data_IF_769085154034
#
_entry.id   IF_769085154034
#
_cell.length_a   1.000
_cell.length_b   1.000
_cell.length_c   1.000
_cell.angle_alpha   90.00
_cell.angle_beta   90.00
_cell.angle_gamma   90.00
#
_symmetry.space_group_name_H-M   'P 1'
#
loop_
_entity.id
_entity.type
_entity.pdbx_description
1 polymer ?
#
# COMPACT_ATOMS: atom_id res chain seq x y z
N UNK A 1 -11.85 69.06 8.71
CA UNK A 1 -11.15 67.92 8.39
C UNK A 1 -11.34 66.79 9.29
N UNK A 2 -11.27 67.03 10.53
CA UNK A 2 -11.16 65.58 11.45
C UNK A 2 -12.86 64.62 10.96
N UNK A 3 -13.45 65.29 10.70
CA UNK A 3 -14.87 64.45 10.43
C UNK A 3 -14.83 63.57 8.69
N UNK A 4 -14.26 63.70 7.83
CA UNK A 4 -13.45 63.00 7.06
C UNK A 4 -12.68 62.14 7.24
N UNK A 5 -11.56 62.37 7.88
CA UNK A 5 -10.45 61.07 8.16
C UNK A 5 -11.37 59.94 9.31
N UNK A 6 -12.33 60.53 10.00
CA UNK A 6 -13.13 59.56 10.74
C UNK A 6 -13.87 58.66 9.23
N UNK A 7 -14.40 59.51 8.58
CA UNK A 7 -15.89 58.41 7.28
C UNK A 7 -14.39 57.62 6.93
N UNK A 8 -13.26 57.69 6.24
CA UNK A 8 -12.49 57.38 5.61
C UNK A 8 -11.85 55.97 6.26
N UNK A 9 -11.54 56.21 7.89
CA UNK A 9 -11.50 55.00 8.78
C UNK A 9 -12.94 53.70 8.85
N UNK A 10 -13.72 55.09 9.28
CA UNK A 10 -14.77 53.60 9.31
C UNK A 10 -15.24 53.10 7.58
N UNK A 11 -15.30 53.15 6.77
CA UNK A 11 -15.53 52.75 5.21
C UNK A 11 -14.14 52.15 5.02
N UNK A 12 -13.02 51.81 6.07
CA UNK A 12 -11.33 51.36 5.60
C UNK A 12 -12.12 49.95 6.49
N UNK A 13 -12.28 50.10 7.91
CA UNK A 13 -12.70 48.89 8.49
C UNK A 13 -13.94 48.56 8.45
N UNK A 14 -15.38 48.84 7.56
CA UNK A 14 -16.17 47.95 7.32
C UNK A 14 -15.64 47.36 6.01
N UNK A 15 -15.01 47.73 5.49
CA UNK A 15 -14.27 46.51 3.99
C UNK A 15 -13.52 45.73 4.31
N UNK A 16 -12.90 45.68 5.16
CA UNK A 16 -11.73 44.91 6.44
C UNK A 16 -13.23 44.16 7.00
N UNK A 17 -13.68 44.20 7.34
CA UNK A 17 -14.97 43.34 8.40
C UNK A 17 -15.79 42.70 6.96
N UNK A 18 -16.33 43.21 6.12
CA UNK A 18 -17.08 42.41 4.92
C UNK A 18 -15.77 41.11 4.30
N UNK A 19 -14.51 41.50 4.62
CA UNK A 19 -13.86 40.98 3.38
C UNK A 19 -13.46 39.80 4.26
N UNK A 20 -13.21 39.55 5.77
CA UNK A 20 -13.30 38.90 6.64
C UNK A 20 -13.70 37.72 6.69
N UNK A 21 -15.04 38.58 6.87
CA UNK A 21 -16.24 37.62 6.87
C UNK A 21 -16.40 36.48 5.51
N UNK A 22 -15.85 37.27 4.07
CA UNK A 22 -15.81 36.45 2.94
C UNK A 22 -15.17 35.08 3.07
N UNK A 23 -13.36 35.70 3.64
CA UNK A 23 -12.85 34.63 3.86
C UNK A 23 -13.01 33.62 4.59
N UNK A 24 -13.53 33.73 6.23
CA UNK A 24 -14.00 32.73 6.76
C UNK A 24 -15.17 31.99 6.32
N UNK A 25 -15.88 32.19 5.53
CA UNK A 25 -16.61 31.34 5.22
C UNK A 25 -16.67 30.44 4.00
N UNK A 26 -15.55 30.87 2.52
CA UNK A 26 -14.92 30.69 2.13
C UNK A 26 -13.77 29.08 2.52
N UNK A 27 -13.28 29.78 3.34
CA UNK A 27 -12.43 28.93 4.32
C UNK A 27 -12.95 27.70 5.02
N UNK A 28 -14.52 27.76 5.61
CA UNK A 28 -15.18 26.93 6.14
C UNK A 28 -15.52 26.09 5.41
N UNK A 29 -16.11 25.88 3.70
CA UNK A 29 -16.28 25.25 2.97
C UNK A 29 -15.00 24.54 2.69
N UNK A 30 -14.09 25.10 2.54
CA UNK A 30 -12.67 24.50 1.99
C UNK A 30 -12.44 22.93 3.14
N UNK A 31 -12.63 23.55 4.67
CA UNK A 31 -12.19 22.92 5.90
C UNK A 31 -12.91 21.28 5.83
N UNK A 32 -14.84 21.70 5.31
CA UNK A 32 -15.56 20.71 5.08
C UNK A 32 -15.40 20.00 4.17
N UNK A 33 -15.11 20.41 3.22
CA UNK A 33 -14.00 19.12 2.28
C UNK A 33 -13.28 18.50 2.22
N UNK A 34 -12.19 19.42 2.88
CA UNK A 34 -10.86 18.74 3.72
C UNK A 34 -11.20 17.26 4.74
N UNK A 35 -12.16 17.67 5.23
CA UNK A 35 -12.90 16.72 6.14
C UNK A 35 -13.63 15.26 5.49
N UNK A 36 -14.63 16.03 5.24
CA UNK A 36 -15.08 14.82 3.91
C UNK A 36 -14.07 13.83 2.98
N UNK A 37 -13.41 14.26 2.59
CA UNK A 37 -11.43 13.66 1.81
C UNK A 37 -10.89 12.83 2.71
N UNK A 38 -10.86 13.17 3.75
CA UNK A 38 -10.05 12.52 4.89
C UNK A 38 -11.03 11.37 5.05
N UNK A 39 -12.06 11.62 5.72
CA UNK A 39 -12.88 10.16 5.65
C UNK A 39 -13.33 9.18 4.17
N UNK A 40 -13.51 10.10 3.35
CA UNK A 40 -13.30 8.90 2.33
C UNK A 40 -11.97 8.18 2.14
N UNK A 41 -11.21 8.49 2.26
CA UNK A 41 -10.14 8.14 2.40
C UNK A 41 -9.43 7.36 3.24
N UNK A 42 -9.98 7.59 4.43
CA UNK A 42 -9.79 6.49 5.71
C UNK A 42 -10.87 5.19 5.13
N UNK A 43 -11.73 5.22 4.45
CA UNK A 43 -12.83 4.17 4.88
C UNK A 43 -12.30 3.57 3.14
N UNK A 44 -11.63 4.32 2.51
CA UNK A 44 -11.35 3.48 1.44
C UNK A 44 -9.39 2.73 1.89
N UNK A 45 -8.99 3.14 2.73
CA UNK A 45 -7.52 2.76 3.43
C UNK A 45 -8.13 1.03 4.35
N UNK A 46 -9.41 1.06 5.09
CA UNK A 46 -9.94 0.13 5.74
C UNK A 46 -10.22 -0.88 5.00
N UNK A 47 -11.17 -0.54 3.75
CA UNK A 47 -11.51 -1.49 3.09
C UNK A 47 -10.34 -2.20 1.89
N UNK A 48 -9.38 -1.30 1.66
CA UNK A 48 -8.34 -2.05 0.79
C UNK A 48 -7.81 -3.16 1.94
N UNK A 49 -7.68 -2.31 3.33
CA UNK A 49 -6.67 -3.79 4.48
C UNK A 49 -7.39 -4.70 4.88
N UNK A 50 -8.76 -4.78 4.60
CA UNK A 50 -9.72 -5.64 4.48
C UNK A 50 -9.54 -7.00 3.16
N UNK A 51 -9.88 -6.56 2.29
CA UNK A 51 -9.61 -7.50 0.80
C UNK A 51 -7.89 -7.43 0.72
N UNK A 52 -7.22 -7.08 1.74
CA UNK A 52 -5.58 -7.27 1.32
C UNK A 52 -6.06 -8.79 2.65
N UNK A 53 -6.57 -9.03 3.96
CA UNK A 53 -6.35 -9.81 4.62
C UNK A 53 -7.13 -11.12 3.75
N UNK A 54 -8.56 -10.55 2.96
CA UNK A 54 -9.20 -11.21 2.47
C UNK A 54 -8.11 -12.11 1.28
N UNK A 55 -7.75 -11.67 0.63
CA UNK A 55 -6.73 -12.08 -0.15
C UNK A 55 -5.83 -13.26 0.30
N UNK A 56 -4.71 -12.65 1.22
CA UNK A 56 -3.98 -13.74 1.83
C UNK A 56 -4.47 -14.41 2.05
N UNK A 57 -5.84 -14.33 2.92
CA UNK A 57 -6.08 -15.63 3.08
C UNK A 57 -6.91 -16.73 2.45
N UNK A 58 -7.60 -16.22 1.22
CA UNK A 58 -7.91 -17.62 0.19
C UNK A 58 -6.57 -17.16 -0.21
N UNK A 59 -6.01 -17.47 -0.65
CA UNK A 59 -4.60 -17.29 -1.56
C UNK A 59 -3.12 -18.07 -0.64
N UNK A 60 -3.79 -18.36 0.40
CA UNK A 60 -2.97 -19.19 1.17
C UNK A 60 -2.76 -20.49 0.84
N UNK A 61 -1.25 -20.67 0.73
CA UNK A 61 -1.14 -22.51 0.37
C UNK A 61 -2.43 -23.57 0.61
N UNK A 62 -2.71 -23.67 2.14
CA UNK A 62 -3.95 -24.91 2.55
C UNK A 62 -4.84 -24.23 1.68
N UNK A 63 -5.40 -23.25 2.06
CA UNK A 63 -6.65 -22.66 1.35
C UNK A 63 -7.05 -23.20 -0.13
N UNK A 64 -5.75 -22.80 -0.87
CA UNK A 64 -5.66 -22.83 -2.38
C UNK A 64 -5.40 -24.38 -2.65
N UNK A 65 -4.48 -24.72 -1.95
CA UNK A 65 -4.61 -26.92 -2.52
C UNK A 65 -5.92 -27.05 -2.23
N UNK A 66 -6.61 -26.85 -1.08
CA UNK A 66 -8.35 -27.24 -0.50
C UNK A 66 -9.06 -27.00 -1.74
N UNK A 67 -8.83 -26.06 -2.72
CA UNK A 67 -9.52 -25.31 -3.38
C UNK A 67 -9.38 -26.35 -4.98
N UNK A 68 -7.93 -26.43 -5.05
CA UNK A 68 -7.32 -26.93 -6.51
C UNK A 68 -8.24 -28.61 -6.26
N UNK A 69 -7.74 -28.87 -4.98
CA UNK A 69 -8.67 -30.69 -4.69
C UNK A 69 -9.97 -30.83 -5.02
N UNK A 70 -10.51 -29.67 -4.65
CA UNK A 70 -12.00 -29.59 -4.90
C UNK A 70 -12.77 -29.55 -6.35
N UNK A 71 -11.86 -28.67 -7.29
CA UNK A 71 -12.15 -28.59 -8.51
C UNK A 71 -11.28 -29.22 -9.77
N UNK A 72 -10.13 -30.22 -9.26
CA UNK A 72 -9.32 -30.41 -10.22
C UNK A 72 -8.54 -31.90 -9.62
N UNK A 73 -8.73 -32.70 -10.20
CA UNK A 73 -7.63 -34.55 -9.92
C UNK A 73 -6.26 -34.01 -9.89
N UNK A 74 -5.72 -32.67 -9.82
CA UNK A 74 -4.08 -32.76 -9.63
C UNK A 74 -3.89 -31.63 -7.95
N UNK A 75 -3.18 -32.85 -7.14
CA UNK A 75 -2.83 -32.26 -5.93
C UNK A 75 -1.53 -30.95 -6.01
N UNK A 76 -2.07 -29.55 -5.56
CA UNK A 76 -1.21 -28.52 -5.61
C UNK A 76 -0.17 -29.30 -4.32
N UNK A 77 1.03 -29.16 -5.13
CA UNK A 77 2.24 -29.26 -4.30
C UNK A 77 2.86 -27.93 -4.04
N UNK A 78 3.05 -27.20 -2.66
CA UNK A 78 3.37 -26.16 -2.20
C UNK A 78 4.67 -25.98 -2.92
N UNK A 79 5.71 -24.83 -3.39
CA UNK A 79 7.09 -25.04 -3.67
C UNK A 79 7.76 -24.99 -2.40
N UNK A 80 9.01 -26.19 -2.28
CA UNK A 80 9.68 -26.50 -1.11
C UNK A 80 10.39 -25.43 -0.73
N UNK A 81 10.42 -24.61 0.57
CA UNK A 81 11.34 -23.43 1.04
C UNK A 81 12.79 -23.48 0.75
N UNK A 82 12.86 -25.09 0.61
CA UNK A 82 14.95 -24.95 0.10
C UNK A 82 15.03 -24.70 -1.23
N UNK A 83 13.93 -24.87 -2.09
CA UNK A 83 13.80 -24.26 -3.87
C UNK A 83 13.54 -22.36 -3.65
N UNK A 84 12.85 -21.88 -2.48
CA UNK A 84 13.00 -20.38 -2.36
C UNK A 84 14.07 -19.84 -2.47
N UNK A 85 14.87 -18.98 -3.62
CA UNK A 85 15.59 -18.36 -3.32
C UNK A 85 15.31 -16.62 -3.25
N UNK A 86 15.77 -15.69 -2.54
CA UNK A 86 15.56 -14.38 -2.37
C UNK A 86 16.38 -14.10 -3.71
N UNK A 87 17.47 -13.96 -4.31
CA UNK A 87 17.85 -13.73 -5.29
C UNK A 87 18.47 -14.60 -6.50
N UNK A 88 18.68 -14.02 -7.79
CA UNK A 88 19.56 -15.22 -8.50
C UNK A 88 20.41 -15.70 -8.69
N UNK A 89 21.56 -14.72 -7.64
CA UNK A 89 22.56 -14.71 -7.04
C UNK A 89 22.86 -16.47 -6.18
N UNK A 90 21.34 -16.29 -5.38
CA UNK A 90 21.87 -17.45 -4.49
C UNK A 90 21.24 -18.63 -5.10
N UNK A 91 20.20 -18.53 -6.45
CA UNK A 91 19.85 -19.53 -6.80
C UNK A 91 21.35 -20.51 -7.94
N UNK A 92 22.38 -19.58 -8.19
CA UNK A 92 23.33 -19.55 -9.13
C UNK A 92 24.47 -20.16 -8.05
N UNK A 93 24.48 -19.88 -7.06
CA UNK A 93 25.32 -20.18 -6.20
C UNK A 93 25.19 -22.01 -5.38
N UNK A 94 23.77 -22.05 -5.27
CA UNK A 94 23.40 -23.38 -4.84
C UNK A 94 23.34 -24.61 -5.96
N UNK A 95 23.02 -24.23 -7.22
CA UNK A 95 23.83 -24.68 -8.60
C UNK A 95 25.03 -24.84 -8.72
N UNK A 96 26.09 -24.26 -8.46
CA UNK A 96 27.37 -24.58 -8.48
C UNK A 96 27.73 -25.29 -7.42
N UNK A 97 26.83 -25.52 -5.98
CA UNK A 97 27.44 -26.47 -4.84
C UNK A 97 27.16 -27.88 -5.51
N UNK A 98 26.07 -28.24 -6.18
CA UNK A 98 25.15 -28.99 -6.54
C UNK A 98 26.14 -29.77 -7.56
N UNK A 99 26.88 -29.07 -8.87
CA UNK A 99 27.38 -29.43 -9.44
C UNK A 99 29.35 -29.48 -9.51
N UNK A 100 29.82 -29.12 -8.51
CA UNK A 100 30.82 -29.40 -7.73
C UNK A 100 30.58 -30.78 -7.05
N UNK A 101 30.01 -31.22 -6.57
CA UNK A 101 29.49 -32.24 -5.86
C UNK A 101 29.51 -33.33 -6.57
N UNK A 102 29.18 -33.75 -7.66
CA UNK A 102 28.53 -34.19 -8.83
C UNK A 102 29.85 -34.60 -9.14
N UNK A 103 30.44 -33.40 -9.59
CA UNK A 103 32.29 -33.80 -10.11
C UNK A 103 32.66 -34.50 -9.14
N UNK A 104 32.75 -34.54 -8.01
CA UNK A 104 34.03 -34.97 -7.02
C UNK A 104 33.48 -36.35 -6.95
N UNK A 105 32.15 -36.88 -6.83
CA UNK A 105 31.67 -38.57 -6.35
C UNK A 105 31.82 -38.92 -8.13
N UNK A 106 32.19 -38.62 -9.24
CA UNK A 106 32.34 -38.55 -10.20
C UNK A 106 33.56 -39.27 -10.38
N UNK A 107 34.91 -38.63 -9.26
CA UNK A 107 36.27 -38.67 -9.25
C UNK A 107 36.41 -39.98 -8.18
N UNK A 108 35.93 -40.29 -7.37
CA UNK A 108 35.47 -40.83 -5.71
C UNK A 108 35.70 -41.93 -6.65
N UNK A 109 34.37 -42.46 -8.03
CA UNK A 109 34.27 -44.10 -8.51
C UNK A 109 35.19 -44.21 -9.29
N UNK A 110 35.90 -43.65 -9.91
CA UNK A 110 37.09 -43.82 -11.03
C UNK A 110 38.00 -44.01 -10.45
N UNK A 111 38.10 -44.59 -8.92
CA UNK A 111 39.85 -44.97 -8.23
C UNK A 111 38.96 -46.46 -7.55
#
# INVERSE_FOLDING_TARGET
MFKNKVFISITIFSVLMFLTALIKTQTRIIEKNIYSYQFKISELENNLYEAQLEYFYLSSPENLSKKILEYSDDEYKSINFSKIYFSIEDFKKDQRKTSKKVINDKKIQKK
#
